data_IF_852036800928
#
_entry.id   IF_852036800928
#
_cell.length_a   1.000
_cell.length_b   1.000
_cell.length_c   1.000
_cell.angle_alpha   90.00
_cell.angle_beta   90.00
_cell.angle_gamma   90.00
#
_symmetry.space_group_name_H-M   'P 1'
#
loop_
_entity.id
_entity.type
_entity.pdbx_description
1 polymer ?
#
# COMPACT_ATOMS: atom_id res chain seq x y z
N UNK A 1 25.72 6.36 7.95
CA UNK A 1 24.70 6.41 6.69
C UNK A 1 24.54 7.13 5.88
N UNK A 2 23.93 6.71 4.51
CA UNK A 2 23.79 7.26 3.73
C UNK A 2 22.87 7.70 3.31
N UNK A 3 22.88 9.58 3.25
CA UNK A 3 21.31 9.77 3.18
C UNK A 3 21.12 9.95 1.73
N UNK A 4 19.86 10.45 1.42
CA UNK A 4 19.98 11.15 0.56
C UNK A 4 20.55 12.68 -0.18
N UNK A 5 21.09 12.97 0.33
CA UNK A 5 22.08 14.59 0.07
C UNK A 5 23.32 13.75 -0.52
N UNK A 6 23.57 12.41 -0.31
CA UNK A 6 25.08 12.05 -0.67
C UNK A 6 25.47 11.28 -2.01
N UNK A 7 24.06 11.29 -2.43
CA UNK A 7 23.41 10.79 -3.77
C UNK A 7 23.23 11.72 -4.75
N UNK A 8 23.71 11.77 -5.79
CA UNK A 8 23.62 12.67 -7.13
C UNK A 8 21.69 12.77 -7.51
N UNK A 9 21.35 13.55 -8.09
CA UNK A 9 20.00 13.80 -8.41
C UNK A 9 19.43 12.84 -9.09
N UNK A 10 20.32 12.45 -10.17
CA UNK A 10 20.03 10.70 -11.04
C UNK A 10 19.73 9.72 -10.22
N UNK A 11 20.51 9.22 -9.45
CA UNK A 11 20.59 7.93 -7.69
C UNK A 11 19.35 8.57 -6.73
N UNK A 12 18.97 9.76 -6.39
CA UNK A 12 17.65 10.28 -5.94
C UNK A 12 16.63 10.09 -6.58
N UNK A 13 16.56 10.43 -8.09
CA UNK A 13 14.92 10.08 -8.14
C UNK A 13 15.05 8.69 -8.58
N UNK A 14 15.62 7.68 -8.18
CA UNK A 14 16.00 5.89 -8.40
C UNK A 14 14.95 5.82 -7.02
N UNK A 15 15.48 7.01 -5.87
CA UNK A 15 14.75 6.45 -4.69
C UNK A 15 13.63 7.05 -4.39
N UNK A 16 12.55 7.46 -5.55
CA UNK A 16 11.03 7.70 -5.47
C UNK A 16 10.56 6.23 -5.12
N UNK A 17 9.46 6.38 -4.07
CA UNK A 17 8.46 5.17 -3.57
C UNK A 17 8.92 4.23 -2.80
N UNK A 18 10.43 4.89 -2.29
CA UNK A 18 11.15 4.02 -1.11
C UNK A 18 10.82 4.65 0.26
N UNK A 19 10.44 3.71 1.18
CA UNK A 19 10.46 3.97 2.73
C UNK A 19 11.94 4.92 2.86
N UNK A 20 12.09 6.17 3.71
CA UNK A 20 12.81 6.72 3.99
C UNK A 20 12.55 6.57 6.06
N UNK A 21 13.93 6.70 6.59
CA UNK A 21 13.75 7.19 8.15
C UNK A 21 14.23 8.45 8.19
N UNK A 22 12.84 9.30 8.69
CA UNK A 22 13.10 10.73 8.90
C UNK A 22 12.96 11.31 10.16
N UNK A 23 14.03 12.09 10.61
CA UNK A 23 14.11 12.80 11.93
C UNK A 23 13.08 13.05 12.11
N UNK A 24 11.88 13.14 13.15
CA UNK A 24 10.90 13.55 14.32
C UNK A 24 12.12 14.39 15.16
N UNK A 25 11.13 16.15 15.33
CA UNK A 25 11.90 16.81 16.35
C UNK A 25 11.95 15.95 17.77
N UNK A 26 11.14 15.27 17.82
CA UNK A 26 11.22 14.87 19.62
C UNK A 26 12.41 13.58 19.80
N UNK A 27 13.18 13.55 18.71
CA UNK A 27 14.56 12.32 18.52
C UNK A 27 13.88 11.14 18.39
N UNK A 28 12.78 11.08 18.02
CA UNK A 28 12.28 9.78 17.30
C UNK A 28 12.42 9.59 15.92
N UNK A 29 12.58 8.41 15.19
CA UNK A 29 13.14 7.81 13.64
C UNK A 29 11.72 7.94 13.37
N UNK A 30 11.02 8.66 12.40
CA UNK A 30 9.88 8.10 11.70
C UNK A 30 10.02 7.68 10.45
N UNK A 31 9.07 7.30 9.90
CA UNK A 31 8.93 6.51 8.53
C UNK A 31 8.38 7.39 7.70
N UNK A 32 8.51 7.71 6.48
CA UNK A 32 8.37 8.38 5.86
C UNK A 32 8.75 7.79 4.28
N UNK A 33 7.55 7.98 3.04
CA UNK A 33 7.85 7.67 1.69
C UNK A 33 8.35 8.63 0.55
N UNK A 34 9.69 8.56 0.04
CA UNK A 34 10.07 9.62 -0.65
C UNK A 34 9.47 9.63 -1.78
N UNK A 35 8.88 10.60 -2.67
CA UNK A 35 8.08 10.90 -3.99
C UNK A 35 9.11 11.75 -4.59
N UNK A 36 9.64 12.76 -4.20
CA UNK A 36 10.83 13.24 -5.25
C UNK A 36 11.48 14.38 -4.72
N UNK A 37 12.40 15.11 -5.55
CA UNK A 37 12.82 16.49 -5.33
C UNK A 37 11.32 17.43 -5.70
N UNK A 38 11.26 18.76 -4.90
CA UNK A 38 10.31 19.46 -4.96
C UNK A 38 10.84 20.69 -5.86
N UNK A 39 9.17 20.56 -6.90
CA UNK A 39 9.86 21.31 -8.24
C UNK A 39 9.25 22.59 -7.64
N UNK A 40 8.77 23.23 -6.51
CA UNK A 40 8.10 23.98 -6.16
C UNK A 40 9.29 24.83 -4.96
N UNK A 41 9.79 24.33 -4.16
CA UNK A 41 11.25 24.31 -3.11
C UNK A 41 12.38 23.90 -3.68
N UNK A 42 13.52 24.93 -4.24
CA UNK A 42 14.63 24.24 -4.73
C UNK A 42 14.69 23.90 -3.20
N UNK A 43 16.06 22.82 -3.10
CA UNK A 43 16.55 22.12 -2.32
C UNK A 43 15.98 21.29 -1.18
N UNK A 44 14.39 21.19 -1.36
CA UNK A 44 13.59 20.23 -0.56
C UNK A 44 13.42 19.25 -1.73
N UNK A 45 12.97 17.76 -0.27
CA UNK A 45 12.01 16.64 -1.12
C UNK A 45 10.58 16.68 -0.28
N UNK A 46 9.46 16.35 -1.25
CA UNK A 46 8.36 15.80 -0.94
C UNK A 46 8.23 14.67 -0.47
N UNK A 47 7.41 13.96 0.47
CA UNK A 47 7.17 13.50 1.19
C UNK A 47 6.07 12.85 1.58
N UNK A 48 5.39 11.34 1.32
CA UNK A 48 4.09 10.98 1.96
C UNK A 48 4.55 10.45 3.70
N UNK A 49 3.72 11.18 4.88
CA UNK A 49 3.92 10.83 6.01
C UNK A 49 2.68 10.74 6.43
N UNK A 50 2.54 9.72 7.40
CA UNK A 50 1.18 9.23 7.79
C UNK A 50 -0.19 9.65 6.71
N UNK A 51 -0.28 9.29 5.65
CA UNK A 51 -0.77 9.07 4.19
C UNK A 51 -1.08 10.71 4.01
N UNK A 52 -0.29 11.36 4.40
CA UNK A 52 -0.83 12.98 4.02
C UNK A 52 0.61 12.97 3.14
N UNK A 53 0.03 13.71 2.18
CA UNK A 53 1.32 14.13 0.98
C UNK A 53 1.86 15.67 1.34
N UNK A 54 3.12 16.09 0.59
CA UNK A 54 3.48 17.06 0.72
C UNK A 54 4.16 17.76 1.69
N UNK A 55 4.56 16.55 2.64
CA UNK A 55 5.42 17.18 3.68
C UNK A 55 6.86 17.33 3.34
N UNK A 56 7.29 18.88 4.07
CA UNK A 56 8.75 18.51 2.77
C UNK A 56 10.13 18.77 4.01
N UNK A 57 11.21 18.30 3.72
CA UNK A 57 12.41 17.99 3.82
C UNK A 57 13.44 18.34 3.41
N UNK A 58 14.82 18.43 3.93
CA UNK A 58 15.82 18.19 3.02
C UNK A 58 16.40 16.98 3.24
N UNK A 59 17.30 16.95 1.72
CA UNK A 59 17.74 15.45 1.48
C UNK A 59 18.58 14.79 2.68
N UNK A 60 19.46 15.63 3.35
CA UNK A 60 19.75 15.47 4.81
C UNK A 60 19.88 14.72 5.68
N UNK A 61 17.88 14.69 5.59
CA UNK A 61 17.44 14.20 6.76
C UNK A 61 16.50 13.17 6.35
N UNK A 62 17.08 12.23 5.31
CA UNK A 62 16.50 11.23 4.22
C UNK A 62 17.68 10.56 4.60
N UNK A 63 17.29 8.80 5.32
CA UNK A 63 17.77 7.88 4.51
C UNK A 63 17.42 6.66 4.03
N UNK A 64 17.22 6.81 3.08
CA UNK A 64 16.84 5.20 2.78
C UNK A 64 17.01 3.63 2.92
N UNK A 65 15.18 3.52 3.23
CA UNK A 65 15.06 1.82 3.85
C UNK A 65 15.27 0.91 2.56
N UNK A 66 16.62 0.69 1.97
CA UNK A 66 17.05 -0.59 1.20
C UNK A 66 16.57 -1.94 1.87
N UNK A 67 16.03 -2.09 2.97
CA UNK A 67 15.80 -3.71 3.38
C UNK A 67 14.01 -3.33 3.83
N UNK A 68 13.56 -2.75 3.54
CA UNK A 68 12.12 -2.59 3.03
C UNK A 68 11.39 -2.43 1.76
N UNK A 69 10.19 -2.90 1.26
CA UNK A 69 9.97 -2.79 0.09
C UNK A 69 9.17 -1.57 -0.13
N UNK A 70 8.98 -1.58 -1.62
CA UNK A 70 8.91 -0.27 -2.09
C UNK A 70 7.25 0.19 -1.98
N UNK A 71 6.86 1.05 -1.52
CA UNK A 71 5.44 1.54 -1.97
C UNK A 71 5.15 1.10 -3.53
N UNK A 72 6.42 1.61 -4.77
CA UNK A 72 6.17 1.94 -6.08
C UNK A 72 7.48 2.50 -6.88
N UNK A 73 7.35 2.19 -7.83
CA UNK A 73 8.28 1.82 -9.03
C UNK A 73 9.34 3.52 -9.14
N UNK A 74 10.39 3.66 -9.48
CA UNK A 74 10.39 5.35 -9.49
C UNK A 74 10.08 6.34 -10.01
N UNK A 75 9.41 5.63 -11.24
CA UNK A 75 8.19 5.85 -12.27
C UNK A 75 6.91 6.11 -11.98
N UNK A 76 6.59 5.80 -10.68
CA UNK A 76 5.04 5.84 -10.38
C UNK A 76 4.38 4.80 -10.17
N UNK A 77 4.51 3.81 -11.09
CA UNK A 77 3.93 2.23 -11.57
C UNK A 77 4.16 1.75 -10.20
N UNK A 78 2.96 1.01 -9.70
CA UNK A 78 3.38 -0.50 -9.04
C UNK A 78 4.68 -1.20 -9.44
N UNK A 79 5.23 -1.85 -8.37
CA UNK A 79 6.00 -2.23 -8.11
C UNK A 79 5.64 -4.05 -8.46
N UNK A 80 6.41 -4.91 -8.82
CA UNK A 80 6.55 -5.80 -10.26
C UNK A 80 5.62 -6.79 -9.11
N UNK A 81 4.49 -7.10 -9.93
CA UNK A 81 2.89 -7.94 -9.54
C UNK A 81 2.49 -8.19 -10.50
N UNK A 82 1.27 -8.91 -10.02
CA UNK A 82 0.05 -9.08 -11.15
C UNK A 82 -0.96 -8.67 -10.76
N UNK A 83 -2.10 -8.51 -11.76
CA UNK A 83 -3.60 -8.53 -11.11
C UNK A 83 -4.34 -9.74 -10.97
N UNK A 84 -4.88 -10.05 -9.86
CA UNK A 84 -5.43 -11.12 -9.55
C UNK A 84 -7.26 -10.78 -9.61
N UNK A 85 -7.85 -11.29 -10.95
CA UNK A 85 -9.42 -11.34 -10.48
C UNK A 85 -9.75 -11.96 -8.85
N UNK A 86 -10.99 -11.65 -8.14
CA UNK A 86 -11.60 -12.52 -7.80
C UNK A 86 -12.51 -12.60 -7.76
N UNK A 87 -13.55 -13.90 -7.10
CA UNK A 87 -14.58 -13.87 -6.74
C UNK A 87 -15.21 -13.32 -5.10
N UNK A 88 -16.19 -12.25 -5.47
CA UNK A 88 -16.77 -11.65 -3.72
C UNK A 88 -17.89 -12.53 -3.35
N UNK A 89 -17.74 -13.23 -2.25
CA UNK A 89 -19.33 -13.89 -1.76
C UNK A 89 -19.54 -13.53 -0.02
N UNK A 90 -21.19 -12.21 -0.04
CA UNK A 90 -21.21 -11.89 1.08
C UNK A 90 -22.37 -12.55 1.40
N UNK A 91 -22.22 -12.95 2.99
CA UNK A 91 -23.42 -13.69 3.51
C UNK A 91 -23.31 -12.75 5.34
N UNK A 92 -24.61 -12.20 5.11
CA UNK A 92 -24.79 -11.69 6.48
C UNK A 92 -25.73 -11.91 7.60
N UNK A 93 -26.46 -13.33 6.56
CA UNK A 93 -27.19 -13.60 7.38
C UNK A 93 -27.06 -15.82 7.24
N UNK A 94 -26.32 -16.37 7.91
CA UNK A 94 -25.80 -17.59 8.09
C UNK A 94 -26.41 -18.19 9.19
N UNK A 95 -26.68 -19.23 9.58
CA UNK A 95 -27.24 -19.98 10.67
C UNK A 95 -26.41 -20.98 11.05
N UNK A 96 -25.09 -20.89 10.64
CA UNK A 96 -24.19 -21.66 10.96
C UNK A 96 -23.44 -20.67 12.12
N UNK A 97 -23.52 -21.45 13.44
CA UNK A 97 -22.45 -20.79 14.47
C UNK A 97 -20.81 -20.49 14.23
N UNK A 98 -20.28 -21.54 13.64
CA UNK A 98 -19.04 -21.87 12.83
C UNK A 98 -18.12 -20.67 11.41
N UNK A 99 -19.16 -20.11 10.84
CA UNK A 99 -18.95 -19.08 9.97
C UNK A 99 -18.87 -17.83 10.79
N UNK A 100 -18.35 -16.90 10.48
CA UNK A 100 -18.27 -15.21 11.11
C UNK A 100 -19.88 -15.02 10.30
N UNK A 101 -20.46 -14.06 11.16
CA UNK A 101 -22.09 -13.60 10.74
C UNK A 101 -22.10 -12.50 10.41
N UNK A 102 -20.66 -11.67 10.05
CA UNK A 102 -20.94 -10.86 9.12
C UNK A 102 -19.69 -10.83 7.97
N UNK A 103 -19.37 -11.94 7.92
CA UNK A 103 -17.92 -12.26 7.13
C UNK A 103 -18.16 -11.88 5.20
N UNK A 104 -17.51 -11.60 5.25
CA UNK A 104 -17.30 -11.20 3.24
C UNK A 104 -16.03 -11.88 3.14
N UNK A 105 -16.28 -13.37 2.26
CA UNK A 105 -15.12 -13.91 1.50
C UNK A 105 -15.11 -13.92 0.19
N UNK A 106 -13.45 -13.72 -0.03
CA UNK A 106 -13.14 -13.60 -1.60
C UNK A 106 -11.92 -14.73 -1.59
N UNK A 107 -12.40 -15.22 -3.14
CA UNK A 107 -11.70 -16.78 -3.71
C UNK A 107 -10.99 -15.79 -4.41
N UNK A 108 -9.77 -16.06 -4.55
CA UNK A 108 -8.98 -15.78 -5.57
C UNK A 108 -8.81 -16.71 -6.56
N UNK A 109 -9.39 -16.13 -8.13
CA UNK A 109 -9.79 -16.97 -9.13
C UNK A 109 -8.53 -18.02 -9.31
N UNK A 110 -7.36 -17.75 -9.82
CA UNK A 110 -5.61 -17.85 -9.67
C UNK A 110 -5.58 -18.87 -8.63
N UNK A 111 -5.42 -19.35 -7.36
CA UNK A 111 -5.17 -20.17 -6.40
C UNK A 111 -6.33 -20.81 -5.95
N UNK A 112 -7.43 -20.62 -5.98
CA UNK A 112 -8.91 -21.06 -4.98
C UNK A 112 -8.50 -20.81 -3.82
N UNK A 113 -7.90 -19.66 -3.24
CA UNK A 113 -8.29 -19.86 -1.56
C UNK A 113 -8.70 -18.94 -1.24
N UNK A 114 -9.59 -19.19 0.08
CA UNK A 114 -10.39 -17.99 0.45
C UNK A 114 -9.96 -17.25 1.63
N UNK A 115 -10.32 -16.05 1.53
CA UNK A 115 -10.11 -15.19 2.87
C UNK A 115 -10.97 -14.29 3.06
N UNK A 116 -11.09 -13.89 4.29
CA UNK A 116 -12.12 -13.73 4.98
C UNK A 116 -12.04 -11.92 5.92
N UNK A 117 -13.09 -11.28 5.93
CA UNK A 117 -12.70 -10.03 6.19
C UNK A 117 -14.51 -9.99 7.08
N UNK A 118 -14.14 -8.59 8.03
CA UNK A 118 -15.62 -8.42 8.44
C UNK A 118 -16.34 -7.40 8.33
N UNK A 119 -15.81 -7.21 6.94
CA UNK A 119 -16.46 -5.83 5.43
C UNK A 119 -15.77 -6.24 4.68
N UNK A 120 -16.67 -5.72 3.62
CA UNK A 120 -16.08 -5.34 2.39
C UNK A 120 -15.03 -4.38 2.19
N UNK A 121 -13.96 -4.94 1.74
CA UNK A 121 -12.35 -4.14 1.51
C UNK A 121 -12.68 -2.80 0.65
N UNK A 122 -12.24 -1.92 1.04
CA UNK A 122 -12.59 -0.45 0.41
C UNK A 122 -12.43 -0.54 -1.23
N UNK A 123 -13.33 0.04 -2.09
CA UNK A 123 -13.45 -0.24 -3.34
C UNK A 123 -14.07 -1.71 -4.05
N UNK A 124 -14.98 -2.10 -3.41
CA UNK A 124 -15.53 -3.34 -3.52
C UNK A 124 -16.68 -3.01 -3.06
N UNK A 125 -17.81 -3.14 -4.19
CA UNK A 125 -19.59 -2.68 -3.62
C UNK A 125 -19.82 -3.95 -4.18
N UNK A 126 -20.45 -4.33 -3.25
CA UNK A 126 -21.59 -6.08 -3.11
C UNK A 126 -22.74 -5.61 -2.94
N UNK A 127 -23.77 -6.04 -4.48
CA UNK A 127 -25.10 -5.87 -4.32
C UNK A 127 -25.76 -6.90 -3.61
N UNK A 128 -26.38 -6.42 -2.04
CA UNK A 128 -27.15 -7.97 -1.76
C UNK A 128 -28.29 -7.56 -2.07
N UNK A 129 -28.77 -8.67 -1.92
CA UNK A 129 -30.57 -9.41 -2.28
C UNK A 129 -30.79 -9.31 -1.20
N UNK A 130 -32.66 -9.88 -1.07
CA UNK A 130 -33.45 -9.81 0.02
C UNK A 130 -32.85 -10.29 1.13
N UNK A 131 -31.97 -11.37 1.06
CA UNK A 131 -31.78 -12.41 1.86
C UNK A 131 -30.37 -11.97 3.13
N UNK A 132 -29.69 -10.96 2.18
CA UNK A 132 -28.78 -10.08 2.79
C UNK A 132 -27.34 -11.46 2.31
N UNK A 133 -27.35 -11.46 1.45
CA UNK A 133 -26.67 -12.74 -0.14
C UNK A 133 -26.61 -11.64 -1.06
N UNK A 134 -24.79 -11.70 -1.54
CA UNK A 134 -23.97 -10.90 -2.25
C UNK A 134 -23.32 -11.10 -2.56
N UNK A 135 -22.95 -11.41 -4.21
CA UNK A 135 -22.10 -11.91 -5.37
C UNK A 135 -21.41 -11.03 -5.74
N UNK A 136 -20.15 -10.43 -5.99
CA UNK A 136 -19.64 -9.28 -6.81
C UNK A 136 -17.95 -10.03 -7.27
N UNK A 137 -17.21 -8.87 -7.89
CA UNK A 137 -16.22 -9.11 -8.80
C UNK A 137 -14.92 -8.38 -7.48
N UNK A 138 -14.42 -9.02 -7.58
CA UNK A 138 -12.89 -7.86 -6.87
C UNK A 138 -11.83 -8.25 -7.92
N UNK A 139 -10.65 -7.12 -7.66
CA UNK A 139 -9.56 -7.24 -8.31
C UNK A 139 -8.08 -6.79 -7.51
N UNK A 140 -7.17 -7.68 -6.96
CA UNK A 140 -6.17 -6.83 -6.22
C UNK A 140 -5.22 -6.70 -6.87
N UNK A 141 -3.99 -6.33 -6.95
CA UNK A 141 -2.75 -6.01 -6.73
C UNK A 141 -2.14 -7.12 -5.90
N UNK A 142 -1.33 -8.05 -6.54
CA UNK A 142 -0.87 -9.29 -5.96
C UNK A 142 1.16 -9.20 -6.32
N UNK A 143 1.29 -8.33 -4.81
CA UNK A 143 2.92 -7.93 -5.35
C UNK A 143 3.76 -9.43 -5.00
N UNK A 144 4.81 -9.33 -5.99
CA UNK A 144 5.75 -10.56 -5.91
C UNK A 144 6.26 -10.51 -4.45
N UNK A 145 6.37 -9.93 -3.47
CA UNK A 145 6.94 -10.04 -2.51
C UNK A 145 5.71 -10.68 -1.83
N UNK A 146 4.38 -11.27 -1.73
CA UNK A 146 3.34 -11.98 -1.60
C UNK A 146 4.02 -13.61 -1.31
N UNK A 147 4.60 -14.00 -2.45
CA UNK A 147 4.56 -15.16 -3.42
C UNK A 147 5.46 -15.90 -2.35
N UNK A 148 6.13 -15.63 -1.00
CA UNK A 148 6.83 -16.03 -0.10
C UNK A 148 6.56 -17.13 0.66
#
# INVERSE_FOLDING_TARGET
>A
MTTLADLTPEERAQCRGMWCDFPDPDERTNLAIYVGDSPNHKGFCELIHEGQLGTLTIPENLTPRLDLPRAWAPDGQPVPGEWEDGHVFVSYDDPDPWILKDAVSIEGLSEGGMSYYDAPPNGIEVKLDKFGEGEGKARRWVGSWEQA
#
